data_IF_328850941097
#
_entry.id   IF_328850941097
#
_cell.length_a   1.000
_cell.length_b   1.000
_cell.length_c   1.000
_cell.angle_alpha   90.00
_cell.angle_beta   90.00
_cell.angle_gamma   90.00
#
_symmetry.space_group_name_H-M   'P 1'
#
loop_
_entity.id
_entity.type
_entity.pdbx_description
1 polymer ?
2 non-polymer ?
3 non-polymer ?
4 water ?
#
# COMPACT_ATOMS: atom_id res chain seq x y z
N UNK A 6 -19.48 25.29 -22.73
CA UNK A 6 -19.52 24.53 -21.48
C UNK A 6 -18.13 24.05 -21.09
N UNK A 7 -17.82 24.12 -19.80
CA UNK A 7 -16.47 23.75 -19.34
C UNK A 7 -16.23 22.26 -19.44
N UNK A 8 -14.95 21.91 -19.61
CA UNK A 8 -14.51 20.52 -19.70
C UNK A 8 -13.62 20.25 -18.49
N UNK A 9 -14.06 19.33 -17.63
CA UNK A 9 -13.36 18.99 -16.41
C UNK A 9 -12.69 17.64 -16.55
N UNK A 10 -11.39 17.58 -16.27
CA UNK A 10 -10.59 16.39 -16.48
C UNK A 10 -10.63 15.50 -15.24
N UNK A 11 -11.02 14.23 -15.44
CA UNK A 11 -11.05 13.23 -14.37
C UNK A 11 -10.10 12.11 -14.78
N UNK A 12 -9.10 11.85 -13.95
CA UNK A 12 -8.16 10.76 -14.20
C UNK A 12 -8.54 9.57 -13.36
N UNK A 13 -8.23 8.39 -13.86
CA UNK A 13 -8.41 7.13 -13.14
C UNK A 13 -7.04 6.68 -12.64
N UNK A 14 -6.91 6.53 -11.33
CA UNK A 14 -5.65 6.12 -10.72
C UNK A 14 -5.86 4.86 -9.90
N UNK A 15 -4.76 4.16 -9.64
CA UNK A 15 -4.80 2.90 -8.93
C UNK A 15 -3.82 1.90 -9.51
N UNK A 16 -3.66 0.76 -8.86
CA UNK A 16 -2.71 -0.23 -9.34
C UNK A 16 -3.32 -1.04 -10.50
N UNK A 17 -2.48 -1.88 -11.10
CA UNK A 17 -2.90 -2.67 -12.25
C UNK A 17 -3.80 -3.82 -11.80
N UNK A 18 -5.01 -3.88 -12.36
CA UNK A 18 -5.92 -4.97 -12.10
C UNK A 18 -7.10 -4.65 -11.20
N UNK A 19 -7.30 -3.38 -10.82
CA UNK A 19 -8.39 -3.04 -9.93
C UNK A 19 -9.70 -2.86 -10.69
N UNK A 20 -9.64 -2.41 -11.95
CA UNK A 20 -10.84 -2.21 -12.73
C UNK A 20 -10.98 -0.82 -13.31
N UNK A 21 -9.85 -0.12 -13.49
CA UNK A 21 -9.91 1.22 -14.06
C UNK A 21 -10.40 1.19 -15.50
N UNK A 22 -9.85 0.27 -16.30
CA UNK A 22 -10.28 0.15 -17.69
C UNK A 22 -11.73 -0.33 -17.79
N UNK A 23 -12.17 -1.15 -16.85
CA UNK A 23 -13.57 -1.58 -16.83
C UNK A 23 -14.50 -0.41 -16.51
N UNK A 24 -14.10 0.45 -15.57
CA UNK A 24 -14.87 1.65 -15.30
C UNK A 24 -14.88 2.58 -16.51
N UNK A 25 -13.75 2.71 -17.18
CA UNK A 25 -13.67 3.54 -18.38
C UNK A 25 -14.61 3.01 -19.47
N UNK A 26 -14.61 1.69 -19.66
CA UNK A 26 -15.53 1.10 -20.62
C UNK A 26 -16.97 1.38 -20.24
N UNK A 27 -17.32 1.15 -18.96
CA UNK A 27 -18.67 1.44 -18.49
C UNK A 27 -19.06 2.89 -18.74
N UNK A 28 -18.09 3.80 -18.66
CA UNK A 28 -18.35 5.21 -18.94
C UNK A 28 -18.76 5.39 -20.40
N UNK A 29 -17.96 4.86 -21.33
CA UNK A 29 -18.22 5.01 -22.75
C UNK A 29 -19.52 4.32 -23.12
N UNK A 30 -19.68 3.07 -22.69
CA UNK A 30 -20.88 2.28 -22.94
C UNK A 30 -21.11 1.36 -21.75
N UNK A 31 -22.37 1.13 -21.40
CA UNK A 31 -22.65 0.27 -20.26
C UNK A 31 -22.43 -1.19 -20.69
N UNK A 32 -21.15 -1.55 -20.77
CA UNK A 32 -20.73 -2.86 -21.24
C UNK A 32 -19.67 -3.44 -20.32
N UNK A 33 -19.63 -4.77 -20.25
CA UNK A 33 -18.59 -5.48 -19.53
C UNK A 33 -17.99 -6.53 -20.44
N UNK A 34 -16.67 -6.53 -20.56
CA UNK A 34 -15.94 -7.51 -21.35
C UNK A 34 -14.90 -8.16 -20.44
N UNK A 35 -15.00 -9.47 -20.18
CA UNK A 35 -14.04 -10.20 -19.34
C UNK A 35 -12.63 -10.16 -19.89
N UNK A 44 -8.64 1.34 -26.95
CA UNK A 44 -9.23 2.37 -27.80
C UNK A 44 -8.52 3.71 -27.70
N UNK A 45 -9.08 4.60 -26.89
CA UNK A 45 -8.53 5.93 -26.67
C UNK A 45 -8.24 6.12 -25.19
N UNK A 46 -7.38 7.10 -24.90
CA UNK A 46 -6.99 7.38 -23.52
C UNK A 46 -8.04 8.19 -22.77
N UNK A 47 -8.88 8.94 -23.47
CA UNK A 47 -9.84 9.83 -22.82
C UNK A 47 -11.17 9.78 -23.54
N UNK A 48 -12.25 10.03 -22.79
CA UNK A 48 -13.59 10.07 -23.34
C UNK A 48 -14.38 11.17 -22.64
N UNK A 49 -15.14 11.93 -23.41
CA UNK A 49 -15.89 13.07 -22.91
C UNK A 49 -17.38 12.75 -22.91
N UNK A 50 -18.06 13.09 -21.80
CA UNK A 50 -19.49 12.88 -21.66
C UNK A 50 -20.12 14.13 -21.07
N UNK A 51 -21.26 14.53 -21.63
CA UNK A 51 -21.93 15.76 -21.22
C UNK A 51 -22.93 15.48 -20.10
N UNK A 52 -22.83 16.24 -19.03
CA UNK A 52 -23.76 16.18 -17.90
C UNK A 52 -24.37 17.56 -17.68
N UNK A 53 -25.63 17.59 -17.30
CA UNK A 53 -26.27 18.83 -16.83
C UNK A 53 -26.68 18.66 -15.38
N UNK A 54 -26.16 19.53 -14.52
CA UNK A 54 -26.52 19.57 -13.11
C UNK A 54 -27.21 20.90 -12.86
N UNK A 55 -28.52 20.86 -12.64
CA UNK A 55 -29.31 22.07 -12.39
C UNK A 55 -29.11 23.09 -13.49
N UNK A 56 -28.48 24.22 -13.15
CA UNK A 56 -28.28 25.31 -14.10
C UNK A 56 -27.09 25.08 -15.03
N UNK A 57 -26.10 24.33 -14.59
CA UNK A 57 -24.82 24.27 -15.30
C UNK A 57 -24.64 22.94 -16.03
N UNK A 58 -24.11 23.02 -17.25
CA UNK A 58 -23.70 21.86 -18.03
C UNK A 58 -22.18 21.75 -17.99
N UNK A 59 -21.69 20.52 -17.88
CA UNK A 59 -20.25 20.26 -17.82
C UNK A 59 -19.94 19.02 -18.64
N UNK A 60 -18.76 19.01 -19.27
CA UNK A 60 -18.26 17.85 -19.99
C UNK A 60 -17.18 17.19 -19.15
N UNK A 61 -17.42 15.96 -18.73
CA UNK A 61 -16.45 15.19 -17.97
C UNK A 61 -15.52 14.46 -18.94
N UNK A 62 -14.24 14.74 -18.85
CA UNK A 62 -13.22 14.11 -19.70
C UNK A 62 -12.48 13.07 -18.87
N UNK A 63 -12.94 11.83 -18.94
CA UNK A 63 -12.37 10.75 -18.14
C UNK A 63 -11.15 10.16 -18.83
N UNK A 64 -10.06 10.03 -18.08
CA UNK A 64 -8.80 9.52 -18.61
C UNK A 64 -8.47 8.16 -18.00
N UNK A 65 -7.99 7.23 -18.83
CA UNK A 65 -7.47 5.96 -18.36
C UNK A 65 -5.95 5.94 -18.53
N UNK A 66 -5.31 5.08 -17.74
CA UNK A 66 -3.85 5.03 -17.74
C UNK A 66 -3.28 4.41 -19.00
N UNK A 67 -4.09 3.68 -19.76
CA UNK A 67 -3.59 2.99 -20.94
C UNK A 67 -2.67 1.82 -20.62
N UNK A 68 -2.83 1.21 -19.47
CA UNK A 68 -1.99 0.10 -19.06
C UNK A 68 -0.57 0.48 -18.69
N UNK A 69 -0.27 1.77 -18.62
CA UNK A 69 1.09 2.19 -18.33
C UNK A 69 1.46 2.02 -16.86
N UNK A 70 0.47 1.86 -15.98
CA UNK A 70 0.77 1.62 -14.58
C UNK A 70 1.29 0.20 -14.33
N UNK A 71 1.26 -0.67 -15.34
CA UNK A 71 1.82 -2.00 -15.19
C UNK A 71 3.34 -1.95 -15.14
N UNK A 72 3.95 -1.06 -15.92
CA UNK A 72 5.40 -0.88 -15.89
C UNK A 72 5.81 0.33 -15.07
N UNK A 73 4.86 0.93 -14.33
CA UNK A 73 5.13 2.11 -13.51
C UNK A 73 5.72 3.24 -14.33
N UNK A 74 5.17 3.46 -15.54
CA UNK A 74 5.62 4.50 -16.44
C UNK A 74 4.49 5.48 -16.75
N UNK A 75 3.73 5.85 -15.72
CA UNK A 75 2.67 6.85 -15.86
C UNK A 75 3.33 8.22 -15.87
N UNK A 76 3.28 8.91 -17.01
CA UNK A 76 3.95 10.19 -17.15
C UNK A 76 3.28 11.26 -16.29
N UNK A 77 4.03 12.34 -16.04
CA UNK A 77 3.51 13.45 -15.25
C UNK A 77 2.42 14.21 -15.99
N UNK A 78 2.39 14.14 -17.32
CA UNK A 78 1.34 14.81 -18.08
C UNK A 78 -0.03 14.18 -17.84
N UNK A 79 -0.07 12.96 -17.30
CA UNK A 79 -1.35 12.33 -17.00
C UNK A 79 -2.04 13.00 -15.82
N UNK A 80 -1.27 13.49 -14.85
CA UNK A 80 -1.84 14.09 -13.66
C UNK A 80 -2.07 15.60 -13.80
N UNK A 81 -1.32 16.26 -14.68
CA UNK A 81 -1.39 17.71 -14.79
C UNK A 81 -2.78 18.15 -15.25
N UNK A 82 -3.23 19.28 -14.69
CA UNK A 82 -4.48 19.92 -15.07
C UNK A 82 -5.70 19.02 -14.85
N UNK A 83 -5.60 18.11 -13.89
CA UNK A 83 -6.69 17.19 -13.59
C UNK A 83 -7.60 17.81 -12.53
N UNK A 84 -8.86 18.06 -12.90
CA UNK A 84 -9.80 18.60 -11.94
C UNK A 84 -10.19 17.57 -10.88
N UNK A 85 -10.11 16.29 -11.21
CA UNK A 85 -10.49 15.24 -10.27
C UNK A 85 -9.67 13.99 -10.55
N UNK A 86 -9.51 13.18 -9.50
CA UNK A 86 -8.78 11.92 -9.57
C UNK A 86 -9.58 10.86 -8.83
N UNK A 87 -9.89 9.76 -9.50
CA UNK A 87 -10.64 8.65 -8.92
C UNK A 87 -9.65 7.56 -8.56
N UNK A 88 -9.38 7.40 -7.27
CA UNK A 88 -8.51 6.32 -6.79
C UNK A 88 -9.32 5.04 -6.71
N UNK A 89 -9.04 4.10 -7.60
CA UNK A 89 -9.79 2.85 -7.69
C UNK A 89 -9.01 1.74 -7.01
N UNK A 90 -9.72 0.91 -6.24
CA UNK A 90 -9.12 -0.23 -5.58
C UNK A 90 -10.12 -1.37 -5.56
N UNK A 91 -9.60 -2.60 -5.62
CA UNK A 91 -10.42 -3.79 -5.58
C UNK A 91 -10.84 -4.08 -4.13
N UNK A 92 -12.13 -4.35 -3.93
CA UNK A 92 -12.64 -4.61 -2.59
C UNK A 92 -12.18 -5.97 -2.06
N UNK A 93 -11.71 -6.86 -2.93
CA UNK A 93 -11.25 -8.18 -2.49
C UNK A 93 -9.74 -8.23 -2.25
N UNK A 94 -9.00 -7.19 -2.67
CA UNK A 94 -7.56 -7.13 -2.49
C UNK A 94 -7.23 -5.91 -1.64
N UNK A 95 -6.69 -6.16 -0.44
CA UNK A 95 -6.36 -5.07 0.48
C UNK A 95 -5.09 -4.34 0.09
N UNK A 96 -4.21 -4.96 -0.71
CA UNK A 96 -2.99 -4.29 -1.14
C UNK A 96 -3.30 -3.14 -2.08
N UNK A 97 -4.35 -3.26 -2.88
CA UNK A 97 -4.71 -2.19 -3.81
C UNK A 97 -5.15 -0.92 -3.08
N UNK A 98 -5.74 -1.07 -1.89
CA UNK A 98 -6.11 0.09 -1.10
C UNK A 98 -4.90 0.68 -0.39
N UNK A 99 -3.97 -0.18 0.05
CA UNK A 99 -2.77 0.31 0.72
C UNK A 99 -1.87 1.07 -0.23
N UNK A 100 -1.84 0.68 -1.51
CA UNK A 100 -0.92 1.28 -2.48
C UNK A 100 -1.41 2.63 -2.99
N UNK A 101 -2.62 3.05 -2.62
CA UNK A 101 -3.17 4.32 -3.09
C UNK A 101 -2.40 5.52 -2.56
N UNK A 102 -1.53 5.34 -1.56
CA UNK A 102 -0.76 6.47 -1.03
C UNK A 102 0.21 7.01 -2.08
N UNK A 103 0.88 6.13 -2.81
CA UNK A 103 1.78 6.59 -3.87
C UNK A 103 1.02 7.36 -4.94
N UNK A 104 -0.13 6.84 -5.37
CA UNK A 104 -0.90 7.52 -6.41
C UNK A 104 -1.38 8.89 -5.93
N UNK A 105 -1.85 8.97 -4.68
CA UNK A 105 -2.29 10.25 -4.15
C UNK A 105 -1.13 11.22 -4.04
N UNK A 106 0.06 10.71 -3.69
CA UNK A 106 1.25 11.56 -3.63
C UNK A 106 1.57 12.15 -5.00
N UNK A 107 1.54 11.31 -6.04
CA UNK A 107 1.79 11.80 -7.39
C UNK A 107 0.74 12.81 -7.83
N UNK A 108 -0.53 12.55 -7.51
CA UNK A 108 -1.61 13.46 -7.87
C UNK A 108 -1.38 14.82 -7.22
N UNK A 109 -1.17 14.84 -5.91
CA UNK A 109 -0.98 16.10 -5.19
C UNK A 109 0.27 16.81 -5.70
N UNK A 110 1.31 16.05 -6.04
CA UNK A 110 2.56 16.66 -6.48
C UNK A 110 2.39 17.38 -7.81
N UNK A 111 1.64 16.78 -8.74
CA UNK A 111 1.48 17.33 -10.08
C UNK A 111 0.15 18.04 -10.29
N UNK A 112 -0.80 17.91 -9.36
CA UNK A 112 -2.09 18.58 -9.51
C UNK A 112 -2.73 18.85 -8.15
N UNK A 113 -2.23 19.84 -7.41
CA UNK A 113 -2.85 20.21 -6.16
C UNK A 113 -4.23 20.80 -6.40
N UNK A 114 -5.01 20.91 -5.32
CA UNK A 114 -6.37 21.44 -5.38
C UNK A 114 -7.25 20.62 -6.32
N UNK A 115 -7.01 19.31 -6.35
CA UNK A 115 -7.79 18.38 -7.16
C UNK A 115 -8.70 17.55 -6.28
N UNK A 116 -9.94 17.39 -6.72
CA UNK A 116 -10.92 16.62 -5.94
C UNK A 116 -10.58 15.14 -6.01
N UNK A 117 -10.41 14.51 -4.85
CA UNK A 117 -10.05 13.11 -4.76
C UNK A 117 -11.31 12.30 -4.44
N UNK A 118 -11.60 11.32 -5.28
CA UNK A 118 -12.70 10.40 -5.06
C UNK A 118 -12.17 8.98 -4.90
N UNK A 119 -12.89 8.18 -4.14
CA UNK A 119 -12.48 6.82 -3.82
C UNK A 119 -13.50 5.83 -4.37
N UNK A 120 -13.03 4.82 -5.08
CA UNK A 120 -13.89 3.83 -5.72
C UNK A 120 -13.50 2.44 -5.24
N UNK A 121 -14.47 1.72 -4.67
CA UNK A 121 -14.26 0.33 -4.30
C UNK A 121 -14.88 -0.61 -5.30
N UNK A 122 -14.09 -1.06 -6.28
CA UNK A 122 -14.61 -1.86 -7.36
C UNK A 122 -14.66 -3.34 -6.97
N UNK A 123 -15.30 -4.13 -7.83
CA UNK A 123 -15.44 -5.58 -7.63
C UNK A 123 -16.22 -5.89 -6.36
N UNK A 124 -17.33 -5.18 -6.17
CA UNK A 124 -18.15 -5.37 -4.98
C UNK A 124 -18.90 -6.71 -4.98
N UNK A 125 -18.89 -7.43 -6.10
CA UNK A 125 -19.49 -8.75 -6.18
C UNK A 125 -18.53 -9.87 -5.78
N UNK A 126 -17.26 -9.54 -5.52
CA UNK A 126 -16.26 -10.53 -5.14
C UNK A 126 -15.69 -10.26 -3.75
N UNK A 127 -16.37 -9.48 -2.92
CA UNK A 127 -15.91 -9.13 -1.59
C UNK A 127 -16.64 -9.90 -0.50
N UNK A 128 -17.97 -9.81 -0.48
CA UNK A 128 -18.81 -10.48 0.52
C UNK A 128 -18.39 -10.12 1.94
N UNK A 135 -9.22 -9.09 1.81
CA UNK A 135 -10.45 -8.36 1.56
C UNK A 135 -10.62 -7.23 2.57
N UNK A 136 -11.74 -7.25 3.29
CA UNK A 136 -12.04 -6.29 4.36
C UNK A 136 -12.12 -4.90 3.74
N UNK A 137 -11.34 -3.93 4.23
CA UNK A 137 -11.39 -2.54 3.76
C UNK A 137 -12.80 -1.95 3.92
N UNK A 138 -13.42 -2.21 5.08
CA UNK A 138 -14.75 -1.68 5.33
C UNK A 138 -14.72 -0.21 5.74
N UNK A 139 -13.59 0.28 6.24
CA UNK A 139 -13.46 1.66 6.68
C UNK A 139 -12.27 2.31 5.98
N UNK A 140 -12.52 3.43 5.31
CA UNK A 140 -11.42 4.23 4.77
C UNK A 140 -10.51 4.71 5.89
N UNK A 141 -11.09 5.01 7.06
CA UNK A 141 -10.34 5.35 8.27
C UNK A 141 -9.46 6.58 8.06
N UNK A 142 -10.00 7.58 7.37
CA UNK A 142 -9.31 8.85 7.12
C UNK A 142 -7.95 8.59 6.47
N UNK A 143 -7.98 8.05 5.25
CA UNK A 143 -6.76 7.80 4.51
C UNK A 143 -5.95 9.08 4.34
N UNK A 144 -6.63 10.19 4.07
CA UNK A 144 -6.00 11.51 4.06
C UNK A 144 -6.92 12.48 4.79
N UNK A 145 -6.33 13.50 5.38
CA UNK A 145 -7.05 14.43 6.26
C UNK A 145 -7.28 15.77 5.56
N UNK A 146 -7.80 16.72 6.34
CA UNK A 146 -8.24 18.02 5.83
C UNK A 146 -9.32 17.87 4.75
N UNK A 147 -10.10 16.78 4.86
CA UNK A 147 -11.19 16.50 3.92
C UNK A 147 -10.70 16.45 2.47
N UNK A 148 -9.57 15.78 2.26
CA UNK A 148 -9.07 15.60 0.89
C UNK A 148 -9.99 14.68 0.10
N UNK A 149 -10.53 13.65 0.75
CA UNK A 149 -11.47 12.75 0.10
C UNK A 149 -12.85 13.43 0.09
N UNK A 150 -13.43 13.57 -1.10
CA UNK A 150 -14.73 14.21 -1.22
C UNK A 150 -15.87 13.22 -0.93
N UNK A 151 -15.77 12.01 -1.46
CA UNK A 151 -16.77 10.97 -1.20
C UNK A 151 -16.21 9.64 -1.68
N UNK A 152 -16.75 8.56 -1.12
CA UNK A 152 -16.36 7.20 -1.46
C UNK A 152 -17.50 6.48 -2.16
N UNK A 153 -17.16 5.49 -2.97
CA UNK A 153 -18.13 4.75 -3.76
C UNK A 153 -17.74 3.29 -3.82
N UNK A 154 -18.75 2.42 -3.88
CA UNK A 154 -18.56 0.99 -4.07
C UNK A 154 -19.24 0.59 -5.37
N UNK A 155 -18.45 0.22 -6.37
CA UNK A 155 -18.96 -0.09 -7.69
C UNK A 155 -18.68 -1.55 -8.03
N UNK A 156 -19.32 -2.02 -9.10
CA UNK A 156 -19.09 -3.36 -9.62
C UNK A 156 -19.27 -3.29 -11.14
N UNK A 157 -18.16 -3.26 -11.87
CA UNK A 157 -18.23 -3.17 -13.32
C UNK A 157 -18.90 -4.37 -13.95
N UNK A 158 -18.89 -5.52 -13.28
CA UNK A 158 -19.54 -6.71 -13.84
C UNK A 158 -21.05 -6.54 -13.87
N UNK A 159 -21.63 -6.01 -12.79
CA UNK A 159 -23.07 -5.81 -12.70
C UNK A 159 -23.49 -4.36 -12.92
N UNK A 160 -22.53 -3.43 -12.99
CA UNK A 160 -22.86 -2.03 -13.19
C UNK A 160 -23.42 -1.33 -11.98
N UNK A 161 -23.41 -1.96 -10.80
CA UNK A 161 -24.01 -1.39 -9.61
C UNK A 161 -23.16 -0.23 -9.10
N UNK A 162 -23.77 0.95 -9.00
CA UNK A 162 -23.12 2.09 -8.39
C UNK A 162 -22.19 2.88 -9.28
N UNK A 163 -22.16 2.59 -10.58
CA UNK A 163 -21.25 3.29 -11.48
C UNK A 163 -21.87 4.57 -12.01
N UNK A 164 -23.08 4.49 -12.57
CA UNK A 164 -23.75 5.69 -13.04
C UNK A 164 -23.99 6.68 -11.91
N UNK A 165 -24.39 6.16 -10.73
CA UNK A 165 -24.57 7.03 -9.58
C UNK A 165 -23.25 7.69 -9.17
N UNK A 166 -22.14 6.95 -9.26
CA UNK A 166 -20.85 7.51 -8.89
C UNK A 166 -20.48 8.68 -9.80
N UNK A 167 -20.58 8.47 -11.11
CA UNK A 167 -20.20 9.52 -12.04
C UNK A 167 -21.14 10.72 -11.95
N UNK A 168 -22.44 10.46 -11.73
CA UNK A 168 -23.37 11.56 -11.56
C UNK A 168 -23.04 12.38 -10.33
N UNK A 169 -22.74 11.70 -9.21
CA UNK A 169 -22.39 12.40 -7.98
C UNK A 169 -21.07 13.15 -8.12
N UNK A 170 -20.12 12.58 -8.87
CA UNK A 170 -18.84 13.26 -9.09
C UNK A 170 -19.06 14.55 -9.88
N UNK A 171 -19.85 14.47 -10.96
CA UNK A 171 -20.15 15.67 -11.73
C UNK A 171 -20.88 16.70 -10.89
N UNK A 172 -21.84 16.25 -10.07
CA UNK A 172 -22.57 17.18 -9.20
C UNK A 172 -21.63 17.86 -8.22
N UNK A 173 -20.74 17.09 -7.58
CA UNK A 173 -19.86 17.67 -6.56
C UNK A 173 -18.91 18.69 -7.16
N UNK A 174 -18.42 18.44 -8.36
CA UNK A 174 -17.44 19.34 -8.95
C UNK A 174 -18.10 20.55 -9.61
N UNK A 175 -19.35 20.43 -10.04
CA UNK A 175 -20.09 21.63 -10.44
C UNK A 175 -20.36 22.50 -9.23
N UNK A 176 -20.71 21.88 -8.11
CA UNK A 176 -20.96 22.64 -6.88
C UNK A 176 -19.69 23.29 -6.38
N UNK A 177 -18.55 22.59 -6.47
CA UNK A 177 -17.30 23.16 -5.99
C UNK A 177 -16.84 24.33 -6.86
N UNK A 178 -16.99 24.20 -8.17
CA UNK A 178 -16.56 25.28 -9.06
C UNK A 178 -17.50 26.48 -9.00
N UNK A 179 -18.73 26.30 -8.53
CA UNK A 179 -19.63 27.44 -8.35
C UNK A 179 -19.34 28.20 -7.07
N UNK A 180 -18.91 27.50 -6.02
CA UNK A 180 -18.63 28.12 -4.74
C UNK A 180 -17.50 29.14 -4.83
N UNK B 1 -4.70 -14.76 -17.39
CA UNK B 1 -4.16 -15.88 -16.64
C UNK B 1 -4.82 -16.00 -15.28
N UNK B 2 -4.58 -17.12 -14.61
CA UNK B 2 -5.12 -17.39 -13.29
C UNK B 2 -4.07 -17.12 -12.22
N UNK B 3 -4.49 -16.49 -11.12
CA UNK B 3 -3.61 -16.22 -9.99
C UNK B 3 -4.28 -16.73 -8.72
N UNK B 4 -3.46 -17.15 -7.76
CA UNK B 4 -3.96 -17.64 -6.49
C UNK B 4 -4.43 -16.46 -5.66
N UNK B 5 -5.70 -16.50 -5.25
CA UNK B 5 -6.29 -15.43 -4.45
C UNK B 5 -6.13 -15.77 -2.98
N UNK B 6 -5.27 -15.02 -2.28
CA UNK B 6 -4.97 -15.25 -0.88
C UNK B 6 -4.69 -13.90 -0.23
N UNK B 7 -5.06 -13.74 1.05
CA UNK B 7 -4.84 -12.43 1.70
C UNK B 7 -3.37 -12.07 1.78
N UNK B 8 -3.09 -10.78 1.64
CA UNK B 8 -1.74 -10.25 1.65
C UNK B 8 -1.56 -9.42 2.92
N UNK B 9 -0.55 -9.77 3.71
CA UNK B 9 -0.25 -9.09 4.96
C UNK B 9 1.03 -8.28 4.82
N UNK B 10 0.98 -7.02 5.24
CA UNK B 10 2.11 -6.11 5.08
C UNK B 10 3.05 -6.19 6.26
N UNK B 11 4.33 -6.46 5.98
CA UNK B 11 5.37 -6.49 7.00
C UNK B 11 6.49 -5.55 6.56
N UNK B 12 6.81 -4.58 7.42
CA UNK B 12 7.84 -3.60 7.11
C UNK B 12 9.10 -3.93 7.90
N UNK B 13 10.24 -3.50 7.35
CA UNK B 13 11.53 -3.66 8.00
C UNK B 13 12.02 -2.28 8.45
N UNK B 14 12.19 -2.11 9.76
CA UNK B 14 12.62 -0.84 10.32
C UNK B 14 13.95 -1.02 11.05
N UNK B 15 14.63 0.08 11.26
CA UNK B 15 15.91 0.08 11.94
C UNK B 15 16.84 1.13 11.36
N UNK B 16 17.99 1.28 12.01
CA UNK B 16 18.98 2.23 11.55
C UNK B 16 19.66 1.70 10.28
N UNK B 17 20.31 2.61 9.56
CA UNK B 17 20.99 2.24 8.33
C UNK B 17 22.25 1.44 8.64
N UNK B 18 22.35 0.25 8.06
CA UNK B 18 23.51 -0.61 8.24
C UNK B 18 23.27 -1.82 9.11
N UNK B 19 22.04 -2.05 9.58
CA UNK B 19 21.81 -3.19 10.46
C UNK B 19 21.59 -4.47 9.66
N UNK B 20 21.13 -4.36 8.40
CA UNK B 20 20.92 -5.52 7.58
C UNK B 20 19.50 -5.67 7.07
N UNK B 21 18.81 -4.55 6.87
CA UNK B 21 17.44 -4.62 6.37
C UNK B 21 17.41 -5.06 4.91
N UNK B 22 18.23 -4.41 4.07
CA UNK B 22 18.30 -4.81 2.66
C UNK B 22 18.82 -6.23 2.51
N UNK B 23 19.73 -6.65 3.37
CA UNK B 23 20.25 -8.02 3.33
C UNK B 23 19.15 -9.03 3.66
N UNK B 24 18.38 -8.76 4.73
CA UNK B 24 17.27 -9.65 5.08
C UNK B 24 16.25 -9.70 3.95
N UNK B 25 15.97 -8.55 3.33
CA UNK B 25 15.01 -8.50 2.23
C UNK B 25 15.51 -9.34 1.06
N UNK B 26 16.80 -9.26 0.77
CA UNK B 26 17.38 -10.05 -0.31
C UNK B 26 17.26 -11.54 0.00
N UNK B 27 17.51 -11.94 1.25
CA UNK B 27 17.39 -13.34 1.64
C UNK B 27 15.96 -13.85 1.44
N UNK B 28 14.97 -13.00 1.70
CA UNK B 28 13.56 -13.34 1.50
C UNK B 28 13.28 -13.70 0.04
N UNK B 29 13.74 -12.86 -0.90
CA UNK B 29 13.55 -13.13 -2.32
C UNK B 29 14.29 -14.39 -2.75
N UNK B 30 15.52 -14.55 -2.28
CA UNK B 30 16.36 -15.70 -2.56
C UNK B 30 17.43 -15.73 -1.48
N UNK B 31 17.79 -16.93 -1.04
CA UNK B 31 18.72 -17.02 0.08
C UNK B 31 20.12 -16.67 -0.42
N UNK B 32 20.32 -15.37 -0.64
CA UNK B 32 21.53 -14.84 -1.28
C UNK B 32 22.10 -13.71 -0.45
N UNK B 33 23.41 -13.75 -0.23
CA UNK B 33 24.16 -12.69 0.43
C UNK B 33 25.19 -12.15 -0.56
N UNK B 34 25.22 -10.85 -0.74
CA UNK B 34 26.13 -10.18 -1.66
C UNK B 34 26.95 -9.17 -0.84
N UNK B 35 28.27 -9.15 -0.95
CA UNK B 35 29.07 -8.29 -0.06
C UNK B 35 28.82 -6.80 -0.23
N UNK B 36 28.65 -6.33 -1.45
CA UNK B 36 28.48 -4.89 -1.66
C UNK B 36 27.12 -4.42 -1.18
N UNK B 37 27.09 -3.22 -0.62
CA UNK B 37 25.84 -2.61 -0.16
C UNK B 37 26.00 -1.10 -0.03
N UNK B 44 16.83 -3.74 -5.80
CA UNK B 44 15.87 -4.26 -6.74
C UNK B 44 14.51 -3.57 -6.66
N UNK B 45 13.61 -4.16 -5.89
CA UNK B 45 12.27 -3.63 -5.69
C UNK B 45 12.06 -3.28 -4.22
N UNK B 46 11.02 -2.48 -3.97
CA UNK B 46 10.74 -2.04 -2.61
C UNK B 46 9.98 -3.07 -1.79
N UNK B 47 9.21 -3.94 -2.44
CA UNK B 47 8.39 -4.92 -1.75
C UNK B 47 8.46 -6.26 -2.48
N UNK B 48 8.25 -7.33 -1.72
CA UNK B 48 8.24 -8.68 -2.28
C UNK B 48 7.23 -9.52 -1.53
N UNK B 49 6.42 -10.27 -2.27
CA UNK B 49 5.35 -11.09 -1.70
C UNK B 49 5.71 -12.56 -1.83
N UNK B 50 5.69 -13.28 -0.71
CA UNK B 50 5.97 -14.71 -0.69
C UNK B 50 4.82 -15.45 -0.01
N UNK B 51 4.45 -16.59 -0.58
CA UNK B 51 3.33 -17.37 -0.10
C UNK B 51 3.78 -18.31 1.02
N UNK B 52 3.09 -18.25 2.15
CA UNK B 52 3.33 -19.14 3.28
C UNK B 52 2.06 -19.91 3.59
N UNK B 53 2.18 -21.22 3.76
CA UNK B 53 1.06 -22.10 4.09
C UNK B 53 1.18 -22.50 5.55
N UNK B 54 0.32 -21.92 6.38
CA UNK B 54 0.28 -22.21 7.82
C UNK B 54 -1.03 -22.92 8.11
N UNK B 55 -0.93 -24.14 8.63
CA UNK B 55 -2.10 -24.98 8.94
C UNK B 55 -2.89 -25.14 7.64
N UNK B 56 -4.20 -24.88 7.63
CA UNK B 56 -5.02 -25.00 6.43
C UNK B 56 -5.14 -23.67 5.68
N UNK B 57 -4.42 -22.65 6.10
CA UNK B 57 -4.59 -21.28 5.58
C UNK B 57 -3.33 -20.82 4.87
N UNK B 58 -3.50 -20.32 3.65
CA UNK B 58 -2.41 -19.74 2.87
C UNK B 58 -2.47 -18.22 2.96
N UNK B 59 -1.32 -17.60 3.16
CA UNK B 59 -1.20 -16.14 3.18
C UNK B 59 -0.02 -15.73 2.31
N UNK B 60 0.07 -14.44 2.04
CA UNK B 60 1.17 -13.86 1.28
C UNK B 60 1.80 -12.75 2.11
N UNK B 61 3.00 -13.00 2.61
CA UNK B 61 3.75 -11.99 3.34
C UNK B 61 4.35 -11.00 2.36
N UNK B 62 3.95 -9.73 2.47
CA UNK B 62 4.46 -8.67 1.61
C UNK B 62 5.52 -7.90 2.39
N UNK B 63 6.75 -8.40 2.34
CA UNK B 63 7.85 -7.75 3.06
C UNK B 63 8.27 -6.49 2.33
N UNK B 64 8.48 -5.42 3.09
CA UNK B 64 8.85 -4.12 2.56
C UNK B 64 10.23 -3.72 3.06
N UNK B 65 11.00 -3.10 2.19
CA UNK B 65 12.29 -2.51 2.54
C UNK B 65 12.23 -1.00 2.39
N UNK B 66 13.14 -0.32 3.08
CA UNK B 66 13.14 1.14 3.06
C UNK B 66 13.59 1.71 1.72
N UNK B 67 14.20 0.90 0.87
CA UNK B 67 14.72 1.41 -0.40
C UNK B 67 15.85 2.41 -0.24
N UNK B 68 16.60 2.31 0.85
CA UNK B 68 17.68 3.25 1.10
C UNK B 68 17.23 4.64 1.47
N UNK B 69 15.93 4.86 1.65
CA UNK B 69 15.40 6.19 1.95
C UNK B 69 15.67 6.63 3.37
N UNK B 70 16.16 5.75 4.24
CA UNK B 70 16.52 6.15 5.60
C UNK B 70 17.86 6.86 5.66
N UNK B 71 18.67 6.76 4.61
CA UNK B 71 19.93 7.50 4.57
C UNK B 71 19.69 8.99 4.44
N UNK B 72 18.68 9.38 3.64
CA UNK B 72 18.38 10.79 3.39
C UNK B 72 17.29 11.32 4.30
N UNK B 73 16.81 10.50 5.25
CA UNK B 73 15.79 10.91 6.21
C UNK B 73 14.54 11.45 5.51
N UNK B 74 14.13 10.77 4.44
CA UNK B 74 12.96 11.16 3.68
C UNK B 74 11.93 10.02 3.62
N UNK B 75 11.85 9.23 4.69
CA UNK B 75 10.87 8.14 4.76
C UNK B 75 9.52 8.75 5.09
N UNK B 76 8.62 8.77 4.11
CA UNK B 76 7.29 9.33 4.32
C UNK B 76 6.49 8.46 5.29
N UNK B 77 5.41 9.06 5.82
CA UNK B 77 4.57 8.35 6.77
C UNK B 77 3.82 7.20 6.12
N UNK B 78 3.68 7.19 4.80
CA UNK B 78 2.98 6.11 4.11
C UNK B 78 3.72 4.79 4.20
N UNK B 79 5.02 4.81 4.50
CA UNK B 79 5.79 3.57 4.62
C UNK B 79 5.30 2.72 5.77
N UNK B 80 4.81 3.35 6.85
CA UNK B 80 4.38 2.62 8.03
C UNK B 80 2.89 2.28 8.00
N UNK B 81 2.09 3.06 7.27
CA UNK B 81 0.65 2.88 7.32
C UNK B 81 0.23 1.51 6.77
N UNK B 82 -0.84 0.98 7.34
CA UNK B 82 -1.45 -0.29 6.91
C UNK B 82 -0.48 -1.46 7.03
N UNK B 83 0.50 -1.36 7.94
CA UNK B 83 1.47 -2.42 8.13
C UNK B 83 0.93 -3.41 9.16
N UNK B 84 0.79 -4.67 8.75
CA UNK B 84 0.36 -5.71 9.68
C UNK B 84 1.45 -6.06 10.69
N UNK B 85 2.70 -5.81 10.35
CA UNK B 85 3.81 -6.12 11.24
C UNK B 85 4.98 -5.20 10.96
N UNK B 86 5.82 -5.00 11.97
CA UNK B 86 7.03 -4.22 11.86
C UNK B 86 8.17 -4.98 12.51
N UNK B 87 9.25 -5.19 11.76
CA UNK B 87 10.42 -5.91 12.25
C UNK B 87 11.50 -4.89 12.57
N UNK B 88 11.74 -4.68 13.87
CA UNK B 88 12.81 -3.79 14.32
C UNK B 88 14.12 -4.56 14.27
N UNK B 89 14.97 -4.23 13.31
CA UNK B 89 16.25 -4.90 13.12
C UNK B 89 17.36 -4.06 13.72
N UNK B 90 18.30 -4.72 14.40
CA UNK B 90 19.47 -4.05 14.94
C UNK B 90 20.66 -4.99 14.86
N UNK B 91 21.84 -4.42 14.69
CA UNK B 91 23.07 -5.19 14.60
C UNK B 91 23.52 -5.62 15.99
N UNK B 92 23.85 -6.90 16.13
CA UNK B 92 24.34 -7.41 17.41
C UNK B 92 25.74 -6.91 17.76
N UNK B 93 26.41 -6.25 16.83
CA UNK B 93 27.74 -5.70 17.08
C UNK B 93 27.70 -4.24 17.51
N UNK B 94 26.66 -3.51 17.14
CA UNK B 94 26.53 -2.09 17.46
C UNK B 94 25.39 -1.91 18.47
N UNK B 95 25.74 -1.50 19.68
CA UNK B 95 24.74 -1.24 20.70
C UNK B 95 23.91 0.01 20.39
N UNK B 96 24.45 0.93 19.60
CA UNK B 96 23.68 2.11 19.22
C UNK B 96 22.46 1.76 18.38
N UNK B 97 22.56 0.71 17.55
CA UNK B 97 21.42 0.29 16.75
C UNK B 97 20.28 -0.21 17.63
N UNK B 98 20.62 -0.82 18.77
CA UNK B 98 19.62 -1.28 19.72
C UNK B 98 19.05 -0.13 20.54
N UNK B 99 19.91 0.83 20.93
CA UNK B 99 19.45 1.98 21.69
C UNK B 99 18.53 2.87 20.86
N UNK B 100 18.79 2.97 19.56
CA UNK B 100 18.02 3.88 18.69
C UNK B 100 16.66 3.32 18.30
N UNK B 101 16.34 2.08 18.69
CA UNK B 101 15.07 1.49 18.30
C UNK B 101 13.87 2.21 18.90
N UNK B 102 14.09 3.08 19.90
CA UNK B 102 12.99 3.81 20.51
C UNK B 102 12.31 4.73 19.50
N UNK B 103 13.11 5.45 18.71
CA UNK B 103 12.54 6.37 17.72
C UNK B 103 11.77 5.63 16.64
N UNK B 104 12.31 4.50 16.16
CA UNK B 104 11.62 3.73 15.14
C UNK B 104 10.32 3.15 15.68
N UNK B 105 10.34 2.64 16.91
CA UNK B 105 9.11 2.15 17.52
C UNK B 105 8.09 3.27 17.70
N UNK B 106 8.56 4.48 18.02
CA UNK B 106 7.66 5.62 18.15
C UNK B 106 6.98 5.92 16.82
N UNK B 107 7.75 5.94 15.73
CA UNK B 107 7.18 6.20 14.41
C UNK B 107 6.19 5.11 14.03
N UNK B 108 6.52 3.85 14.34
CA UNK B 108 5.64 2.74 13.98
C UNK B 108 4.30 2.86 14.71
N UNK B 109 4.34 3.07 16.02
CA UNK B 109 3.11 3.19 16.80
C UNK B 109 2.34 4.44 16.40
N UNK B 110 3.05 5.50 15.99
CA UNK B 110 2.38 6.73 15.61
C UNK B 110 1.56 6.55 14.34
N UNK B 111 2.14 5.91 13.33
CA UNK B 111 1.51 5.77 12.03
C UNK B 111 0.92 4.39 11.78
N UNK B 112 1.09 3.45 12.71
CA UNK B 112 0.53 2.11 12.53
C UNK B 112 0.35 1.38 13.85
N UNK B 113 -0.62 1.82 14.66
CA UNK B 113 -0.96 1.07 15.86
C UNK B 113 -1.64 -0.24 15.48
N UNK B 114 -1.81 -1.11 16.47
CA UNK B 114 -2.36 -2.45 16.27
C UNK B 114 -1.51 -3.25 15.27
N UNK B 115 -0.22 -2.95 15.21
CA UNK B 115 0.72 -3.66 14.37
C UNK B 115 1.67 -4.46 15.25
N UNK B 116 1.82 -5.75 14.94
CA UNK B 116 2.68 -6.61 15.75
C UNK B 116 4.15 -6.27 15.52
N UNK B 117 4.89 -6.14 16.61
CA UNK B 117 6.30 -5.77 16.56
C UNK B 117 7.14 -7.02 16.80
N UNK B 118 8.13 -7.23 15.93
CA UNK B 118 9.06 -8.35 16.06
C UNK B 118 10.47 -7.83 16.12
N UNK B 119 11.21 -8.24 17.14
CA UNK B 119 12.58 -7.80 17.33
C UNK B 119 13.54 -8.76 16.65
N UNK B 120 14.53 -8.20 15.96
CA UNK B 120 15.50 -9.01 15.22
C UNK B 120 16.91 -8.52 15.53
N UNK B 121 17.76 -9.44 15.97
CA UNK B 121 19.16 -9.13 16.18
C UNK B 121 20.03 -9.69 15.08
N UNK B 122 20.22 -8.92 14.01
CA UNK B 122 20.97 -9.37 12.86
C UNK B 122 22.47 -9.31 13.15
N UNK B 123 23.25 -9.85 12.21
CA UNK B 123 24.72 -9.85 12.28
C UNK B 123 25.21 -10.60 13.51
N UNK B 124 24.62 -11.78 13.76
CA UNK B 124 25.16 -12.66 14.79
C UNK B 124 26.46 -13.34 14.35
N UNK B 125 26.85 -13.18 13.09
CA UNK B 125 28.12 -13.70 12.63
C UNK B 125 29.29 -12.93 13.23
N UNK B 126 29.09 -11.66 13.56
CA UNK B 126 30.14 -10.81 14.08
C UNK B 126 30.06 -10.63 15.60
N UNK B 127 29.26 -11.44 16.28
CA UNK B 127 29.11 -11.36 17.73
C UNK B 127 29.84 -12.52 18.38
N UNK B 128 30.73 -12.21 19.32
CA UNK B 128 31.49 -13.23 20.03
C UNK B 128 31.93 -12.71 21.41
N UNK B 135 27.49 -10.23 24.58
CA UNK B 135 28.64 -9.51 24.04
C UNK B 135 28.17 -8.30 23.22
N UNK B 136 27.92 -7.20 23.93
CA UNK B 136 27.25 -5.97 23.46
C UNK B 136 25.80 -6.26 23.08
N UNK B 137 25.29 -7.46 23.34
CA UNK B 137 23.87 -7.78 23.16
C UNK B 137 23.36 -8.36 24.48
N UNK B 138 23.34 -7.51 25.51
CA UNK B 138 22.64 -7.88 26.74
C UNK B 138 21.20 -8.25 26.40
N UNK B 139 20.62 -9.10 27.24
CA UNK B 139 19.36 -9.73 26.87
C UNK B 139 18.26 -8.72 26.53
N UNK B 140 17.65 -8.92 25.37
CA UNK B 140 16.63 -8.05 24.82
C UNK B 140 15.23 -8.37 25.34
N UNK B 141 15.12 -9.33 26.25
CA UNK B 141 13.83 -9.81 26.74
C UNK B 141 12.95 -8.64 27.18
N UNK B 142 13.53 -7.71 27.92
CA UNK B 142 12.85 -6.46 28.26
C UNK B 142 13.21 -5.40 27.22
N UNK B 143 12.27 -5.11 26.31
CA UNK B 143 12.37 -4.00 25.37
C UNK B 143 11.29 -2.97 25.58
N UNK B 144 10.04 -3.40 25.66
CA UNK B 144 8.91 -2.49 25.61
C UNK B 144 7.73 -3.10 26.36
N UNK B 145 6.85 -2.23 26.83
CA UNK B 145 5.78 -2.59 27.74
C UNK B 145 4.49 -2.93 27.02
N UNK B 146 3.68 -3.74 27.70
CA UNK B 146 2.32 -4.07 27.27
C UNK B 146 2.32 -4.95 26.01
N UNK B 147 3.30 -5.87 25.94
CA UNK B 147 3.32 -6.92 24.92
C UNK B 147 3.28 -6.34 23.51
N UNK B 148 3.97 -5.23 23.31
CA UNK B 148 4.07 -4.67 21.95
C UNK B 148 4.87 -5.61 21.06
N UNK B 149 5.88 -6.27 21.63
CA UNK B 149 6.78 -7.14 20.88
C UNK B 149 6.32 -8.58 21.07
N UNK B 150 6.09 -9.28 19.96
CA UNK B 150 5.55 -10.63 19.98
C UNK B 150 6.63 -11.70 20.09
N UNK B 151 7.78 -11.49 19.46
CA UNK B 151 8.86 -12.47 19.51
C UNK B 151 10.18 -11.81 19.13
N UNK B 152 11.26 -12.40 19.60
CA UNK B 152 12.61 -11.93 19.31
C UNK B 152 13.36 -12.98 18.50
N UNK B 153 14.30 -12.52 17.69
CA UNK B 153 15.05 -13.40 16.80
C UNK B 153 16.50 -12.94 16.71
N UNK B 154 17.39 -13.90 16.48
CA UNK B 154 18.81 -13.63 16.25
C UNK B 154 19.19 -14.24 14.90
N UNK B 155 19.35 -13.39 13.89
CA UNK B 155 19.63 -13.84 12.53
C UNK B 155 21.03 -13.42 12.11
N UNK B 156 21.43 -13.92 10.95
CA UNK B 156 22.73 -13.56 10.35
C UNK B 156 22.58 -13.74 8.85
N UNK B 157 22.49 -12.62 8.12
CA UNK B 157 22.27 -12.67 6.67
C UNK B 157 23.45 -13.30 5.93
N UNK B 158 24.64 -13.34 6.54
CA UNK B 158 25.78 -13.93 5.86
C UNK B 158 25.66 -15.44 5.80
N UNK B 159 25.23 -16.07 6.89
CA UNK B 159 25.04 -17.52 6.95
C UNK B 159 23.58 -17.94 6.90
N UNK B 160 22.63 -17.01 7.01
CA UNK B 160 21.23 -17.33 6.90
C UNK B 160 20.65 -18.06 8.09
N UNK B 161 21.36 -18.10 9.22
CA UNK B 161 20.88 -18.83 10.38
C UNK B 161 19.74 -18.09 11.04
N UNK B 162 18.58 -18.73 11.13
CA UNK B 162 17.44 -18.17 11.83
C UNK B 162 16.60 -17.20 11.05
N UNK B 163 16.76 -17.13 9.74
CA UNK B 163 16.01 -16.19 8.92
C UNK B 163 14.70 -16.81 8.48
N UNK B 164 14.77 -17.98 7.84
CA UNK B 164 13.55 -18.66 7.40
C UNK B 164 12.66 -19.02 8.57
N UNK B 165 13.26 -19.46 9.68
CA UNK B 165 12.49 -19.74 10.88
C UNK B 165 11.82 -18.49 11.41
N UNK B 166 12.49 -17.34 11.32
CA UNK B 166 11.90 -16.08 11.78
C UNK B 166 10.66 -15.73 10.96
N UNK B 167 10.79 -15.77 9.63
CA UNK B 167 9.65 -15.41 8.78
C UNK B 167 8.51 -16.39 8.94
N UNK B 168 8.82 -17.68 9.10
CA UNK B 168 7.77 -18.68 9.31
C UNK B 168 7.04 -18.43 10.62
N UNK B 169 7.78 -18.12 11.68
CA UNK B 169 7.15 -17.88 12.98
C UNK B 169 6.33 -16.59 12.96
N UNK B 170 6.80 -15.58 12.24
CA UNK B 170 6.05 -14.33 12.12
C UNK B 170 4.73 -14.58 11.39
N UNK B 171 4.80 -15.32 10.28
CA UNK B 171 3.58 -15.67 9.56
C UNK B 171 2.63 -16.46 10.46
N UNK B 172 3.16 -17.43 11.20
CA UNK B 172 2.34 -18.23 12.09
C UNK B 172 1.64 -17.37 13.14
N UNK B 173 2.38 -16.44 13.74
CA UNK B 173 1.79 -15.63 14.81
C UNK B 173 0.74 -14.67 14.28
N UNK B 174 0.88 -14.19 13.04
CA UNK B 174 -0.01 -13.18 12.50
C UNK B 174 -1.23 -13.75 11.80
N UNK B 175 -1.17 -15.01 11.35
CA UNK B 175 -2.36 -15.63 10.79
C UNK B 175 -3.32 -16.04 11.89
N UNK B 176 -2.80 -16.36 13.08
CA UNK B 176 -3.67 -16.75 14.19
C UNK B 176 -4.51 -15.58 14.68
N UNK B 177 -3.89 -14.41 14.82
CA UNK B 177 -4.62 -13.25 15.32
C UNK B 177 -5.57 -12.69 14.27
N UNK B 178 -5.16 -12.70 13.00
CA UNK B 178 -6.01 -12.14 11.95
C UNK B 178 -7.26 -12.97 11.73
N UNK B 179 -7.22 -14.27 12.04
CA UNK B 179 -8.38 -15.13 11.89
C UNK B 179 -9.26 -15.17 13.13
N UNK B 180 -8.79 -14.62 14.26
CA UNK B 180 -9.57 -14.58 15.48
C UNK B 180 -10.82 -13.72 15.31
#
# INVERSE_FOLDING_TARGET
MAVVKTPVLKVILCGEYGVGKSSLFRRFINNTFVPNSDRRATLGLDHFEKLYQVADKDVKLQLWDTGGMERIASVTSSYYKFAEAAILVFSLDNASSFHILSQHLLEIVSYAENAKIFLCGNKSDLEGASPQVTDADIETFCEQCHNLVNSTYKTSCKTGKGIEEMFADIALQRVEANRS
MAVVKTPVLKVILCGEYGVGKSSLFRRFINNTFVPNSDRRATLGLDHFEKLYQVADKDVKLQLWDTGGMERIASVTSSYYKFAEAAILVFSLDNASSFHILSQHLLEIVSYAENAKIFLCGNKSDLEGASPQVTDADIETFCEQCHNLVNSTYKTSCKTGKGIEEMFADIALQRVEANRS
#
